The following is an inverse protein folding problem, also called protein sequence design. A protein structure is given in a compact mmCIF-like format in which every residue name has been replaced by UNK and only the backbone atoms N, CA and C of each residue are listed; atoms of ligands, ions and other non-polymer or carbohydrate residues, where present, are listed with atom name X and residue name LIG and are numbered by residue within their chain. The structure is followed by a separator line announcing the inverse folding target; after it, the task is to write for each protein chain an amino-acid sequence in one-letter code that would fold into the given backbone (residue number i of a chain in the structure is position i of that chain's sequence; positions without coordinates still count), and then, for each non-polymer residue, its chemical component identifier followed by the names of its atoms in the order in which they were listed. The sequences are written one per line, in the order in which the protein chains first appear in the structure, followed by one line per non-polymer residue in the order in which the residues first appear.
data_IF_353485107711
#
_entry.id   IF_353485107711
#
_cell.length_a   1.000
_cell.length_b   1.000
_cell.length_c   1.000
_cell.angle_alpha   90.00
_cell.angle_beta   90.00
_cell.angle_gamma   90.00
#
_symmetry.space_group_name_H-M   'P 1'
#
loop_
_entity.id
_entity.type
_entity.pdbx_description
1 polymer ?
#
# COMPACT_ATOMS: atom_id res chain seq x y z
N UNK A 1 21.87 -10.15 54.37
CA UNK A 1 23.17 -9.16 54.41
C UNK A 1 23.98 -9.38 53.39
N UNK A 2 24.47 -8.51 53.13
CA UNK A 2 25.63 -8.05 51.96
C UNK A 2 25.81 -8.57 51.02
N UNK A 3 25.86 -7.90 49.54
CA UNK A 3 26.01 -6.87 49.29
C UNK A 3 27.49 -6.69 48.82
N UNK A 4 28.07 -7.02 47.31
CA UNK A 4 29.69 -6.37 46.97
C UNK A 4 29.33 -5.75 45.79
N UNK A 5 29.75 -4.59 45.69
CA UNK A 5 29.79 -3.68 44.75
C UNK A 5 31.01 -4.11 44.47
N UNK A 6 31.76 -4.18 42.99
CA UNK A 6 33.08 -3.58 42.69
C UNK A 6 33.03 -2.82 41.82
N UNK A 7 33.30 -1.58 42.21
CA UNK A 7 34.04 -0.42 41.38
C UNK A 7 35.19 -0.53 40.70
N UNK A 8 35.07 -0.71 39.61
CA UNK A 8 36.28 -0.31 38.65
C UNK A 8 35.91 1.32 38.12
N UNK A 9 36.50 2.43 38.30
CA UNK A 9 37.10 3.80 37.78
C UNK A 9 38.23 3.72 36.92
N UNK A 10 38.38 3.55 35.39
CA UNK A 10 39.79 3.97 34.89
C UNK A 10 39.12 5.36 33.60
N UNK A 11 39.62 6.58 34.98
CA UNK A 11 39.67 7.59 33.52
C UNK A 11 40.50 7.51 32.30
N UNK A 12 40.13 8.15 31.53
CA UNK A 12 41.23 8.27 30.46
C UNK A 12 40.32 9.72 29.24
N UNK A 13 41.37 10.73 29.66
CA UNK A 13 40.78 12.06 28.92
C UNK A 13 40.93 11.98 27.35
N UNK A 14 40.15 13.01 26.83
CA UNK A 14 40.06 13.86 26.24
C UNK A 14 41.09 13.73 24.24
N UNK A 15 40.33 13.67 23.73
CA UNK A 15 40.53 14.39 22.53
C UNK A 15 39.23 14.83 21.35
N UNK A 16 38.53 15.97 21.93
CA UNK A 16 37.20 16.45 21.22
C UNK A 16 38.14 17.10 19.96
N UNK A 17 37.80 16.40 18.66
CA UNK A 17 38.15 16.51 17.74
C UNK A 17 37.31 17.93 17.15
N UNK A 18 36.92 19.53 17.38
CA UNK A 18 35.81 20.63 16.83
C UNK A 18 36.09 20.06 15.21
N UNK A 19 34.58 19.42 14.73
CA UNK A 19 34.49 20.03 13.09
C UNK A 19 34.07 21.14 12.70
N UNK A 20 35.00 21.28 12.03
CA UNK A 20 34.99 23.13 11.43
C UNK A 20 33.96 23.01 10.21
N UNK A 21 33.07 23.82 10.41
CA UNK A 21 32.39 23.85 8.94
C UNK A 21 32.79 24.48 8.14
N UNK A 22 33.37 24.10 6.73
CA UNK A 22 33.86 24.39 5.61
C UNK A 22 32.73 25.69 4.40
N UNK A 23 33.31 27.07 4.82
CA UNK A 23 32.18 27.82 3.83
C UNK A 23 32.50 28.01 2.74
N UNK A 24 31.95 27.12 1.76
CA UNK A 24 32.32 26.80 0.18
C UNK A 24 30.69 27.06 -0.39
N UNK A 25 30.26 28.38 -0.70
CA UNK A 25 29.12 28.87 -1.15
C UNK A 25 30.05 30.17 -1.87
N UNK A 26 30.59 30.58 -2.48
CA UNK A 26 30.96 31.95 -3.26
C UNK A 26 30.18 31.68 -4.72
N UNK A 27 29.37 32.41 -4.95
CA UNK A 27 29.58 32.78 -5.88
C UNK A 27 29.64 33.18 -7.70
N UNK A 28 29.22 32.13 -8.30
CA UNK A 28 29.17 32.47 -9.75
C UNK A 28 28.20 32.79 -10.68
N UNK A 29 27.84 34.46 -10.88
CA UNK A 29 26.77 34.17 -11.74
C UNK A 29 27.37 34.36 -12.64
N UNK A 30 27.61 33.42 -13.68
CA UNK A 30 27.39 33.47 -15.22
C UNK A 30 26.23 33.44 -15.85
N UNK A 31 26.47 35.19 -16.48
CA UNK A 31 25.03 35.04 -17.23
C UNK A 31 25.44 33.77 -18.49
N UNK A 32 24.13 33.46 -19.07
CA UNK A 32 24.19 32.43 -19.83
C UNK A 32 23.47 33.74 -21.30
N UNK A 33 23.95 33.95 -22.48
CA UNK A 33 23.50 34.45 -23.40
C UNK A 33 22.03 34.00 -24.18
N UNK A 34 20.90 34.71 -23.96
CA UNK A 34 19.18 34.65 -24.58
C UNK A 34 20.19 34.11 -25.89
N UNK A 35 19.92 32.83 -26.40
CA UNK A 35 19.89 32.39 -27.27
C UNK A 35 17.64 31.93 -27.83
N UNK A 36 17.49 33.27 -28.69
CA UNK A 36 15.88 32.71 -29.14
C UNK A 36 15.84 31.94 -29.68
N UNK A 37 15.21 30.93 -29.07
CA UNK A 37 14.15 29.82 -29.43
C UNK A 37 13.39 29.74 -30.04
N UNK A 38 13.18 29.90 -31.60
CA UNK A 38 12.15 29.91 -32.58
C UNK A 38 11.07 28.85 -31.90
N UNK A 39 10.11 29.69 -31.33
CA UNK A 39 8.64 28.88 -31.21
C UNK A 39 8.39 27.96 -32.37
N UNK A 40 8.45 26.71 -32.34
CA UNK A 40 7.88 25.91 -33.03
C UNK A 40 6.83 25.47 -32.49
N UNK A 41 5.64 26.54 -32.93
CA UNK A 41 4.08 26.59 -32.97
C UNK A 41 3.41 25.32 -33.49
N UNK A 42 3.45 24.02 -32.68
CA UNK A 42 2.59 22.98 -33.55
C UNK A 42 1.21 23.11 -33.24
N UNK A 43 0.37 23.11 -34.73
CA UNK A 43 -0.68 23.49 -34.43
C UNK A 43 -1.16 22.05 -33.85
N UNK A 44 -1.47 22.04 -32.60
CA UNK A 44 -2.45 21.01 -32.14
C UNK A 44 -3.87 21.22 -32.38
N UNK A 45 -4.11 20.93 -33.48
CA UNK A 45 -6.04 20.43 -33.76
C UNK A 45 -6.49 19.71 -32.50
N UNK A 46 -8.00 19.76 -32.14
CA UNK A 46 -8.61 19.53 -31.10
C UNK A 46 -9.26 17.95 -31.93
N UNK A 47 -7.99 16.90 -31.63
CA UNK A 47 -8.81 15.66 -32.37
C UNK A 47 -9.81 15.02 -31.01
N UNK A 48 -10.93 15.52 -31.71
CA UNK A 48 -12.48 14.54 -31.81
C UNK A 48 -12.02 13.15 -30.68
N UNK A 49 -12.81 13.48 -29.50
CA UNK A 49 -13.46 12.02 -29.36
C UNK A 49 -12.75 10.73 -28.70
N UNK A 50 -12.18 11.26 -27.47
CA UNK A 50 -11.58 10.25 -26.85
C UNK A 50 -12.69 9.22 -26.06
N UNK A 51 -13.01 8.28 -26.85
CA UNK A 51 -14.59 7.65 -25.76
C UNK A 51 -13.69 7.32 -24.48
N UNK A 52 -13.39 8.07 -23.68
CA UNK A 52 -13.36 7.36 -22.18
C UNK A 52 -14.23 6.01 -22.38
N UNK A 53 -13.34 4.91 -22.16
CA UNK A 53 -14.15 3.97 -22.06
C UNK A 53 -14.04 3.52 -20.79
N UNK A 54 -15.15 3.93 -19.86
CA UNK A 54 -15.68 3.92 -18.59
C UNK A 54 -15.18 2.13 -18.16
N UNK A 55 -14.70 1.70 -17.87
CA UNK A 55 -14.23 0.35 -17.22
C UNK A 55 -15.50 -0.50 -16.64
N UNK A 56 -16.25 -0.81 -16.95
CA UNK A 56 -17.98 -1.69 -16.24
C UNK A 56 -16.69 -2.57 -14.87
N UNK A 57 -16.85 -2.01 -13.73
CA UNK A 57 -16.13 -2.57 -12.77
C UNK A 57 -17.41 -3.84 -12.30
N UNK A 58 -18.51 -3.62 -12.30
CA UNK A 58 -19.70 -4.53 -11.83
C UNK A 58 -19.76 -5.46 -12.71
N UNK A 59 -19.76 -5.20 -14.47
CA UNK A 59 -19.18 -6.29 -15.27
C UNK A 59 -18.60 -7.31 -15.18
N UNK A 60 -17.39 -6.60 -14.83
CA UNK A 60 -16.51 -7.20 -14.33
C UNK A 60 -15.99 -8.22 -13.23
N UNK A 61 -16.66 -7.98 -12.27
CA UNK A 61 -17.11 -8.64 -10.96
C UNK A 61 -18.19 -9.93 -11.46
N UNK A 62 -18.92 -9.52 -12.15
CA UNK A 62 -20.06 -10.88 -12.43
C UNK A 62 -19.62 -11.69 -13.39
N UNK A 63 -18.77 -11.15 -14.68
CA UNK A 63 -18.35 -12.23 -15.19
C UNK A 63 -17.26 -12.92 -14.85
N UNK A 64 -16.88 -12.65 -13.71
CA UNK A 64 -15.87 -13.87 -12.88
C UNK A 64 -16.14 -14.08 -12.28
N UNK A 65 -17.18 -14.15 -11.80
CA UNK A 65 -17.70 -14.81 -10.20
C UNK A 65 -17.35 -14.07 -9.73
N UNK A 66 -16.84 -12.96 -9.31
CA UNK A 66 -16.19 -12.48 -7.95
C UNK A 66 -17.53 -11.80 -7.20
N UNK A 67 -17.35 -12.77 -6.24
CA UNK A 67 -18.74 -12.21 -5.18
C UNK A 67 -17.74 -10.93 -4.12
N UNK A 68 -18.32 -9.77 -4.13
CA UNK A 68 -17.63 -8.88 -2.63
C UNK A 68 -18.41 -9.19 -0.95
N UNK A 69 -17.77 -9.28 -0.63
CA UNK A 69 -18.55 -9.49 1.03
C UNK A 69 -18.88 -8.63 1.37
N UNK A 70 -19.70 -8.58 2.52
CA UNK A 70 -20.06 -7.38 2.96
C UNK A 70 -18.84 -7.15 3.93
N UNK A 71 -19.25 -5.43 3.93
CA UNK A 71 -18.20 -4.59 4.64
C UNK A 71 -18.26 -4.53 6.19
N UNK A 72 -17.08 -5.38 6.72
CA UNK A 72 -16.75 -5.96 8.05
C UNK A 72 -17.10 -3.97 8.80
N UNK A 73 -17.54 -3.83 9.94
CA UNK A 73 -17.95 -3.11 11.07
C UNK A 73 -16.78 -2.93 11.75
N UNK A 74 -16.23 -1.48 12.40
CA UNK A 74 -15.30 -1.34 12.57
C UNK A 74 -14.93 -2.27 14.40
N UNK A 75 -13.80 -2.72 14.25
CA UNK A 75 -13.27 -3.81 15.29
C UNK A 75 -12.91 -3.01 17.07
N UNK A 76 -12.51 -1.68 16.72
CA UNK A 76 -12.79 -0.66 18.11
C UNK A 76 -13.02 0.69 17.30
N UNK A 77 -12.38 1.53 18.66
CA UNK A 77 -12.63 2.62 18.16
C UNK A 77 -11.97 3.03 16.98
N UNK A 78 -11.18 2.69 15.90
CA UNK A 78 -10.96 3.16 14.51
C UNK A 78 -12.17 2.97 13.65
N UNK A 79 -12.01 3.74 12.59
CA UNK A 79 -13.05 3.40 11.38
C UNK A 79 -12.39 2.71 10.16
N UNK A 80 -13.37 1.61 9.38
CA UNK A 80 -12.83 0.94 8.12
C UNK A 80 -12.08 1.23 7.25
N UNK A 81 -12.72 2.85 6.99
CA UNK A 81 -12.09 3.90 6.26
C UNK A 81 -12.57 4.90 6.57
N UNK A 82 -11.62 5.92 6.00
CA UNK A 82 -11.75 8.09 5.92
C UNK A 82 -11.76 8.03 5.00
N UNK A 83 -12.80 9.20 4.65
CA UNK A 83 -12.39 10.21 3.05
C UNK A 83 -12.26 11.50 3.48
N UNK A 84 -11.02 11.82 3.17
CA UNK A 84 -10.66 12.99 2.72
C UNK A 84 -10.05 13.76 1.55
N UNK A 85 -10.99 14.83 0.72
CA UNK A 85 -10.54 14.98 -0.57
C UNK A 85 -11.16 13.90 -1.07
N UNK A 86 -10.58 13.95 -2.18
CA UNK A 86 -10.55 13.20 -3.49
C UNK A 86 -9.95 11.38 -2.97
N UNK A 87 -9.37 11.14 -1.91
CA UNK A 87 -9.09 9.80 -1.45
C UNK A 87 -9.87 9.02 -0.56
N UNK A 88 -9.92 7.72 -0.48
CA UNK A 88 -10.27 6.73 0.64
C UNK A 88 -9.00 6.18 1.36
N UNK A 89 -8.80 6.31 2.45
CA UNK A 89 -7.87 5.54 2.96
C UNK A 89 -8.43 4.69 4.25
N UNK A 90 -8.31 3.43 3.32
CA UNK A 90 -8.79 1.81 4.18
C UNK A 90 -8.14 1.28 5.02
N UNK A 91 -8.28 1.17 6.23
CA UNK A 91 -7.30 0.44 7.54
C UNK A 91 -6.81 -0.74 6.75
N UNK A 92 -6.27 -1.55 7.49
CA UNK A 92 -5.62 -3.15 7.37
C UNK A 92 -6.79 -3.87 7.46
N UNK A 93 -6.75 -4.74 6.28
CA UNK A 93 -7.92 -6.06 5.97
C UNK A 93 -7.24 -6.84 5.93
N UNK A 94 -8.10 -7.53 7.02
CA UNK A 94 -7.83 -9.41 7.07
C UNK A 94 -7.88 -10.19 6.72
N UNK A 95 -8.29 -11.90 6.40
CA UNK A 95 -8.49 -12.44 5.39
C UNK A 95 -9.88 -13.14 6.08
N UNK A 96 -11.10 -12.19 6.25
CA UNK A 96 -12.43 -12.42 7.02
C UNK A 96 -12.85 -13.12 5.22
N UNK A 97 -14.33 -14.01 6.02
CA UNK A 97 -14.89 -14.53 4.63
C UNK A 97 -16.46 -14.90 5.37
N UNK A 98 -17.70 -14.51 5.25
CA UNK A 98 -18.73 -15.05 5.92
C UNK A 98 -18.31 -14.27 7.64
N UNK A 99 -17.50 -13.78 7.97
CA UNK A 99 -17.43 -13.39 9.12
C UNK A 99 -16.98 -14.47 10.10
N UNK A 100 -16.14 -15.29 9.49
CA UNK A 100 -14.94 -16.30 9.98
C UNK A 100 -13.28 -15.82 9.34
N UNK A 101 -12.27 -16.09 10.68
CA UNK A 101 -10.52 -15.68 9.48
C UNK A 101 -10.55 -17.35 9.17
N UNK A 102 -10.27 -17.14 7.61
CA UNK A 102 -10.40 -18.08 7.14
C UNK A 102 -8.61 -18.28 7.03
N UNK A 103 -7.72 -17.41 7.19
CA UNK A 103 -6.24 -17.72 7.01
C UNK A 103 -5.36 -17.43 8.37
N UNK A 104 -5.18 -18.01 9.08
CA UNK A 104 -4.76 -17.80 10.83
C UNK A 104 -3.21 -18.66 10.91
N UNK A 105 -2.10 -17.89 10.71
CA UNK A 105 -1.07 -18.70 10.70
C UNK A 105 0.18 -17.75 10.16
N UNK A 106 1.32 -17.81 10.16
CA UNK A 106 2.88 -18.13 10.03
C UNK A 106 2.93 -18.24 8.25
N UNK A 107 3.30 -17.99 7.32
CA UNK A 107 4.12 -17.98 5.53
C UNK A 107 5.52 -18.25 6.14
N UNK A 108 5.73 -19.65 5.27
CA UNK A 108 5.48 -20.48 5.19
C UNK A 108 5.18 -21.88 6.09
N UNK A 109 4.47 -21.54 7.67
CA UNK A 109 4.68 -22.86 8.44
C UNK A 109 3.36 -23.38 8.05
N UNK A 110 2.04 -22.61 8.33
CA UNK A 110 0.56 -22.86 8.33
C UNK A 110 0.18 -22.85 6.56
N UNK A 111 0.50 -22.12 5.77
CA UNK A 111 -0.07 -21.84 4.64
C UNK A 111 1.45 -22.14 3.56
N UNK A 112 1.18 -22.97 2.38
CA UNK A 112 2.32 -22.60 1.62
C UNK A 112 1.79 -21.40 0.86
N UNK A 113 2.98 -20.65 -0.29
CA UNK A 113 3.44 -19.36 -1.15
C UNK A 113 1.68 -19.69 -1.37
N UNK A 114 1.28 -20.28 -2.68
CA UNK A 114 0.27 -20.13 -3.14
C UNK A 114 -1.28 -19.89 -2.24
N UNK A 115 -1.24 -20.57 -0.94
CA UNK A 115 -2.22 -20.64 -0.31
C UNK A 115 -2.46 -18.97 0.67
N UNK A 116 -1.55 -18.58 0.70
CA UNK A 116 -1.07 -17.30 1.11
C UNK A 116 -1.16 -16.03 -0.01
N UNK A 117 -1.10 -16.20 -1.14
CA UNK A 117 -1.46 -15.41 -2.40
C UNK A 117 -3.00 -15.55 -2.41
N UNK A 118 -3.85 -16.75 -2.28
CA UNK A 118 -5.07 -16.26 -1.94
C UNK A 118 -5.77 -15.85 -0.60
N UNK A 119 -4.60 -16.33 0.43
CA UNK A 119 -5.05 -15.37 1.41
C UNK A 119 -5.20 -13.70 1.32
N UNK A 120 -4.31 -13.40 0.67
CA UNK A 120 -4.13 -11.85 0.25
C UNK A 120 -5.48 -11.50 -0.97
N UNK A 121 -5.60 -12.31 -1.65
CA UNK A 121 -6.66 -11.82 -2.77
C UNK A 121 -7.82 -11.67 -1.01
N UNK A 122 -8.24 -12.50 -0.92
CA UNK A 122 -9.19 -12.26 0.10
C UNK A 122 -8.94 -11.22 0.91
N UNK A 123 -8.12 -10.72 1.52
CA UNK A 123 -7.74 -9.47 2.10
C UNK A 123 -8.24 -8.36 1.00
N UNK A 124 -7.52 -8.38 -0.60
CA UNK A 124 -8.26 -7.53 -1.47
C UNK A 124 -9.68 -7.60 -1.60
N UNK A 125 -10.65 -8.63 -1.34
CA UNK A 125 -11.49 -8.62 -1.75
C UNK A 125 -12.26 -7.76 -0.43
N UNK A 126 -11.94 -7.64 1.05
CA UNK A 126 -12.08 -7.33 2.01
C UNK A 126 -12.02 -5.48 1.37
N UNK A 127 -11.25 -5.28 0.79
CA UNK A 127 -10.82 -4.00 0.75
C UNK A 127 -12.09 -3.17 -0.19
N UNK A 128 -12.06 -4.30 -1.60
CA UNK A 128 -13.24 -3.80 -2.52
C UNK A 128 -14.62 -3.62 -1.73
N UNK A 129 -15.29 -4.40 -0.79
CA UNK A 129 -16.11 -4.04 -0.17
C UNK A 129 -15.74 -2.72 1.07
N UNK A 130 -15.15 -2.38 1.41
CA UNK A 130 -14.75 -1.28 2.22
C UNK A 130 -14.86 0.23 1.32
N UNK A 131 -14.31 -0.05 -0.25
CA UNK A 131 -14.32 1.06 -1.12
C UNK A 131 -15.46 1.31 -1.43
N UNK A 132 -16.22 -0.22 -2.29
CA UNK A 132 -17.94 -0.13 -2.46
C UNK A 132 -18.71 1.06 -1.60
N UNK A 133 -18.53 0.08 0.15
CA UNK A 133 -19.34 1.37 0.88
C UNK A 133 -18.93 2.61 0.86
N UNK A 134 -17.60 3.04 0.61
CA UNK A 134 -17.05 3.79 1.05
C UNK A 134 -17.91 5.04 -0.15
N UNK A 135 -17.78 4.71 -1.48
CA UNK A 135 -18.47 5.17 -2.79
C UNK A 135 -20.38 5.57 -2.84
N UNK A 136 -20.56 4.79 -1.39
CA UNK A 136 -21.71 4.44 -1.80
C UNK A 136 -22.94 3.32 -2.63
N UNK A 137 -22.05 2.31 -2.51
CA UNK A 137 -22.09 1.40 -3.17
C UNK A 137 -21.80 1.42 -4.72
N UNK A 138 -21.16 2.21 -5.45
CA UNK A 138 -21.17 2.72 -6.71
C UNK A 138 -19.16 2.66 -6.60
N UNK A 139 -18.19 1.15 -6.86
CA UNK A 139 -17.32 1.20 -7.56
C UNK A 139 -16.90 2.08 -9.00
N UNK A 140 -17.96 2.47 -9.39
CA UNK A 140 -17.26 3.03 -10.75
C UNK A 140 -16.88 4.50 -10.24
N UNK A 141 -16.79 5.36 -9.19
CA UNK A 141 -16.63 5.93 -8.28
C UNK A 141 -14.83 6.30 -7.84
N UNK A 142 -14.44 5.33 -8.32
CA UNK A 142 -12.98 4.82 -8.11
C UNK A 142 -11.98 5.77 -9.41
N UNK A 143 -11.48 5.97 -9.20
CA UNK A 143 -10.43 6.94 -10.17
C UNK A 143 -9.55 6.04 -10.24
N UNK A 144 -8.50 5.93 -9.40
CA UNK A 144 -7.26 4.75 -9.20
C UNK A 144 -7.10 4.21 -7.69
N UNK A 145 -6.61 2.88 -8.23
CA UNK A 145 -5.93 2.92 -7.00
C UNK A 145 -4.28 3.28 -6.92
N UNK A 146 -4.21 3.82 -5.33
CA UNK A 146 -3.15 4.42 -5.68
C UNK A 146 -1.75 3.71 -4.71
N UNK A 147 -2.27 3.05 -3.82
CA UNK A 147 -1.36 2.39 -2.99
C UNK A 147 -2.28 1.31 -2.56
N UNK A 148 -1.32 0.33 -2.14
CA UNK A 148 -1.57 -1.37 -1.35
C UNK A 148 -0.22 -1.16 -0.49
N UNK A 149 -0.38 -1.31 0.46
CA UNK A 149 0.92 -2.04 1.90
C UNK A 149 0.26 -3.11 2.31
N UNK A 150 1.03 -4.37 1.77
CA UNK A 150 0.82 -5.78 2.58
C UNK A 150 1.46 -6.08 3.47
N UNK A 151 1.37 -6.47 4.64
CA UNK A 151 1.98 -6.96 5.68
C UNK A 151 1.51 -8.81 5.94
N UNK A 152 2.72 -9.20 5.60
CA UNK A 152 2.73 -10.89 5.55
C UNK A 152 3.37 -11.20 7.02
N UNK A 153 2.70 -12.25 7.77
CA UNK A 153 3.07 -12.96 8.86
C UNK A 153 3.94 -13.80 8.57
N UNK A 154 5.12 -14.03 8.40
CA UNK A 154 6.13 -14.89 8.01
C UNK A 154 7.40 -15.15 8.76
N UNK A 155 8.05 -16.13 8.46
CA UNK A 155 9.03 -16.27 9.01
C UNK A 155 10.40 -15.95 8.56
N UNK A 156 11.28 -15.38 9.54
CA UNK A 156 12.42 -14.51 9.36
C UNK A 156 13.55 -14.94 8.00
N UNK A 157 13.28 -16.21 7.53
CA UNK A 157 14.07 -16.65 6.12
C UNK A 157 13.20 -17.14 5.07
N UNK A 158 11.88 -16.39 4.82
CA UNK A 158 10.85 -16.24 4.09
C UNK A 158 11.16 -14.48 3.24
N UNK A 159 11.37 -14.85 1.83
CA UNK A 159 11.41 -13.50 1.09
C UNK A 159 10.44 -13.34 0.31
N UNK A 160 9.41 -14.19 -0.20
CA UNK A 160 8.26 -14.02 -0.79
C UNK A 160 7.04 -13.29 -0.73
N UNK A 161 7.51 -12.13 0.44
CA UNK A 161 6.03 -11.68 0.85
C UNK A 161 5.44 -10.85 -0.78
N UNK A 162 6.61 -10.24 -1.68
CA UNK A 162 6.13 -9.82 -2.79
C UNK A 162 5.07 -10.34 -3.43
N UNK A 163 4.96 -12.20 -3.92
CA UNK A 163 4.61 -13.29 -4.44
C UNK A 163 3.06 -13.28 -3.56
N UNK A 164 3.14 -13.44 -2.65
CA UNK A 164 1.88 -13.47 -1.57
C UNK A 164 1.59 -12.24 -2.12
N UNK A 165 1.57 -11.23 -1.74
CA UNK A 165 0.88 -9.81 -2.07
C UNK A 165 0.32 -9.63 -3.52
N UNK A 166 0.93 -10.56 -4.38
CA UNK A 166 0.30 -10.44 -5.84
C UNK A 166 -1.07 -10.49 -5.48
N UNK A 167 -1.11 -11.96 -4.93
CA UNK A 167 -3.21 -12.02 -4.69
C UNK A 167 -3.85 -11.11 -4.86
N UNK A 168 -3.56 -9.79 -3.99
CA UNK A 168 -4.56 -8.74 -3.81
C UNK A 168 -4.67 -7.47 -5.29
N UNK A 169 -2.92 -7.63 -5.35
CA UNK A 169 -2.52 -6.85 -6.73
C UNK A 169 -3.48 -6.82 -8.03
N UNK A 170 -3.02 -8.28 -8.31
CA UNK A 170 -3.67 -9.16 -9.31
C UNK A 170 -5.45 -9.02 -9.80
N UNK A 171 -6.32 -8.94 -8.36
CA UNK A 171 -7.43 -8.55 -8.46
C UNK A 171 -7.86 -6.98 -8.36
N UNK A 172 -6.84 -6.35 -7.88
CA UNK A 172 -6.79 -5.10 -8.21
C UNK A 172 -6.96 -5.00 -10.31
N UNK A 173 -5.43 -5.24 -10.61
CA UNK A 173 -5.86 -5.15 -11.84
C UNK A 173 -6.64 -5.65 -12.74
N UNK A 174 -7.29 -7.02 -12.07
CA UNK A 174 -8.45 -7.74 -12.36
C UNK A 174 -9.38 -6.82 -12.71
N UNK A 175 -9.62 -6.11 -11.44
CA UNK A 175 -11.14 -5.78 -11.12
C UNK A 175 -10.94 -4.01 -11.50
N UNK A 176 -9.99 -3.31 -12.16
CA UNK A 176 -10.21 -2.12 -12.45
C UNK A 176 -9.63 -1.61 -13.51
N UNK A 177 -8.47 -2.57 -14.21
CA UNK A 177 -7.46 -2.88 -15.53
C UNK A 177 -6.33 -1.59 -14.97
N UNK A 178 -6.38 -0.55 -16.10
CA UNK A 178 -5.05 0.64 -15.91
C UNK A 178 -5.04 1.14 -14.53
N UNK A 179 -6.54 1.27 -14.13
CA UNK A 179 -6.76 2.28 -12.71
C UNK A 179 -6.31 0.92 -11.22
N UNK A 180 -6.25 -0.25 -11.65
CA UNK A 180 -5.90 -1.22 -10.87
C UNK A 180 -4.61 -1.34 -10.88
N UNK A 181 -3.53 -0.38 -11.22
CA UNK A 181 -2.16 -0.71 -11.24
C UNK A 181 -1.99 0.53 -10.47
N UNK A 182 -1.45 0.13 -9.37
CA UNK A 182 -1.12 1.07 -8.14
C UNK A 182 0.75 0.80 -7.56
N UNK A 183 1.33 1.71 -6.86
CA UNK A 183 2.09 1.36 -5.75
C UNK A 183 2.08 0.79 -4.64
N UNK A 184 3.59 0.21 -4.05
CA UNK A 184 2.97 -0.57 -3.45
C UNK A 184 4.08 -1.60 -2.48
N UNK A 185 4.04 -1.55 -1.07
CA UNK A 185 4.86 -2.08 -0.33
C UNK A 185 4.58 -3.37 0.41
N UNK A 186 5.64 -4.36 -0.08
CA UNK A 186 5.46 -5.94 0.32
C UNK A 186 6.22 -6.46 1.60
N UNK A 187 6.17 -6.55 2.87
CA UNK A 187 6.69 -6.58 4.06
C UNK A 187 6.38 -7.97 5.10
N UNK A 188 7.66 -8.42 5.01
CA UNK A 188 7.63 -9.49 6.44
C UNK A 188 6.95 -8.89 8.14
N UNK A 189 6.20 -9.32 8.45
CA UNK A 189 5.97 -9.03 9.91
C UNK A 189 6.14 -10.05 11.13
N UNK A 190 6.76 -10.00 12.17
CA UNK A 190 6.61 -10.93 13.40
C UNK A 190 4.91 -11.90 13.87
N UNK A 191 4.36 -10.68 13.40
CA UNK A 191 3.24 -11.67 13.90
C UNK A 191 1.64 -10.23 13.40
N UNK A 192 0.89 -10.23 13.22
CA UNK A 192 -0.40 -9.71 12.52
C UNK A 192 -1.58 -9.82 13.84
N UNK A 193 -2.35 -9.02 13.97
CA UNK A 193 -3.79 -9.43 14.73
C UNK A 193 -4.46 -10.21 14.59
N UNK A 194 -4.76 -11.34 15.90
CA UNK A 194 -5.51 -12.45 15.44
C UNK A 194 -4.52 -13.58 14.50
N UNK A 195 -3.24 -13.35 14.88
CA UNK A 195 -2.35 -14.07 13.80
C UNK A 195 -3.00 -14.61 12.88
N UNK A 196 -3.59 -13.27 12.09
CA UNK A 196 -3.64 -13.94 10.74
C UNK A 196 -2.04 -13.65 9.81
N UNK A 197 -2.60 -14.84 8.39
CA UNK A 197 -1.47 -14.65 7.96
C UNK A 197 -0.96 -13.65 6.92
N UNK A 198 -2.18 -12.48 6.74
CA UNK A 198 -1.67 -11.48 5.02
C UNK A 198 -2.73 -10.34 6.38
N UNK A 199 -2.41 -9.22 6.34
CA UNK A 199 -3.11 -7.98 6.39
C UNK A 199 -2.57 -6.93 5.38
N UNK A 200 -3.67 -6.40 4.59
CA UNK A 200 -3.64 -5.44 3.46
C UNK A 200 -4.33 -3.87 3.97
N UNK A 201 -3.74 -2.58 3.71
CA UNK A 201 -4.17 -1.72 3.57
C UNK A 201 -4.11 -0.72 2.22
N UNK A 202 -5.21 0.28 2.05
CA UNK A 202 -5.12 0.98 1.02
C UNK A 202 -5.28 2.04 0.62
N UNK A 203 -4.92 2.95 -0.22
CA UNK A 203 -5.53 4.38 -0.63
C UNK A 203 -5.99 4.22 -1.92
N UNK A 204 -6.89 4.83 -1.97
CA UNK A 204 -7.38 5.12 -3.26
C UNK A 204 -8.33 6.06 -3.55
N UNK A 205 -8.08 6.55 -4.90
CA UNK A 205 -8.31 8.17 -5.50
C UNK A 205 -10.03 7.83 -5.76
N UNK A 206 -10.87 8.60 -5.54
CA UNK A 206 -12.08 8.68 -6.19
C UNK A 206 -12.68 9.93 -6.63
N UNK A 207 -14.19 10.06 -7.17
CA UNK A 207 -13.63 10.97 -7.97
C UNK A 207 -14.52 12.43 -7.32
#
# INVERSE_FOLDING_TARGET
VRMRLCSFIVLSLATAQAFTPSPMWRTASSRLPLAASRAFRNPVSPASGVRMVSFDVEGVLKDKGIVLPDAAPPAANYVPYVVTGNYIYIAGQIPMVNGELKYVGKVPSEYALEEAYQCARTCGLNILAQAKAACGGDLKKVKKIVKLVGFVNSKDDFYDQPKVINGASDLMAEVFGEAGRHARSAVGVNVLPLNVATEIEAIIEIE
#
